data_IF_338369000488
#
_entry.id   IF_338369000488
#
_cell.length_a   1.000
_cell.length_b   1.000
_cell.length_c   1.000
_cell.angle_alpha   90.00
_cell.angle_beta   90.00
_cell.angle_gamma   90.00
#
_symmetry.space_group_name_H-M   'P 1'
#
loop_
_entity.id
_entity.type
_entity.pdbx_description
1 polymer ?
#
# COMPACT_ATOMS: atom_id res chain seq x y z
N UNK A 1 -6.74 4.49 -13.85
CA UNK A 1 -6.45 3.29 -12.46
C UNK A 1 -6.21 3.83 -11.37
N UNK A 2 -6.66 3.09 -10.33
CA UNK A 2 -6.80 3.66 -8.91
C UNK A 2 -6.02 2.91 -8.32
N UNK A 3 -4.78 3.88 -7.25
CA UNK A 3 -4.05 3.78 -6.20
C UNK A 3 -4.17 2.59 -6.16
N UNK A 4 -5.35 1.95 -5.75
CA UNK A 4 -5.63 0.65 -4.73
C UNK A 4 -5.18 -0.52 -5.82
N UNK A 5 -5.73 -0.07 -6.80
CA UNK A 5 -5.60 -0.94 -8.23
C UNK A 5 -3.92 -1.15 -8.48
N UNK A 6 -3.20 -0.18 -8.33
CA UNK A 6 -1.84 0.00 -8.23
C UNK A 6 -1.11 -1.05 -7.37
N UNK A 7 -1.25 -0.74 -6.13
CA UNK A 7 -0.89 -1.66 -5.07
C UNK A 7 -1.32 -3.17 -5.25
N UNK A 8 -2.46 -3.43 -5.55
CA UNK A 8 -3.32 -4.80 -5.81
C UNK A 8 -2.28 -5.30 -7.02
N UNK A 9 -2.42 -4.99 -8.39
CA UNK A 9 -2.02 -5.75 -9.78
C UNK A 9 -0.68 -5.42 -9.60
N UNK A 10 0.27 -4.71 -9.15
CA UNK A 10 1.63 -4.07 -9.34
C UNK A 10 3.08 -4.33 -8.00
N UNK A 11 2.24 -3.69 -7.18
CA UNK A 11 2.94 -3.89 -5.86
C UNK A 11 3.45 -5.15 -5.08
N UNK A 12 1.53 -5.86 -4.76
CA UNK A 12 1.69 -6.76 -3.80
C UNK A 12 2.39 -8.19 -4.91
N UNK A 13 2.55 -8.04 -6.27
CA UNK A 13 3.01 -9.33 -6.97
C UNK A 13 4.82 -8.70 -7.12
N UNK A 14 5.14 -7.64 -7.34
CA UNK A 14 6.05 -7.35 -7.13
C UNK A 14 6.91 -7.50 -5.79
N UNK A 15 6.51 -7.59 -4.71
CA UNK A 15 6.43 -7.95 -3.39
C UNK A 15 6.95 -9.58 -3.16
N UNK A 16 6.12 -10.06 -3.58
CA UNK A 16 5.67 -11.51 -3.73
C UNK A 16 7.26 -12.16 -4.38
N UNK A 17 7.60 -11.76 -5.77
CA UNK A 17 8.24 -11.97 -6.55
C UNK A 17 9.55 -11.60 -6.06
N UNK A 18 10.01 -10.50 -5.25
CA UNK A 18 11.16 -10.30 -4.62
C UNK A 18 11.22 -10.67 -3.20
N UNK A 19 10.51 -11.62 -2.65
CA UNK A 19 10.31 -12.16 -1.16
C UNK A 19 10.19 -11.42 -0.08
N UNK A 20 9.73 -10.20 -0.65
CA UNK A 20 9.84 -8.69 0.06
C UNK A 20 8.84 -8.88 1.12
N UNK A 21 9.13 -8.50 2.76
CA UNK A 21 8.49 -8.85 3.84
C UNK A 21 7.79 -7.24 4.00
N UNK A 22 8.41 -5.97 3.83
CA UNK A 22 7.74 -4.79 4.25
C UNK A 22 7.91 -3.82 2.82
N UNK A 23 7.06 -3.09 2.61
CA UNK A 23 7.12 -2.16 2.17
C UNK A 23 6.03 -0.81 1.74
N UNK A 24 7.08 -0.03 1.87
CA UNK A 24 5.93 1.64 1.69
C UNK A 24 5.72 2.42 0.45
N UNK A 25 4.81 2.92 -0.17
CA UNK A 25 5.17 3.38 -1.45
C UNK A 25 3.91 4.74 -1.42
N UNK A 26 4.54 5.83 -1.77
CA UNK A 26 4.37 6.78 -1.71
C UNK A 26 3.92 7.56 -2.72
N UNK A 27 2.88 7.90 -3.05
CA UNK A 27 2.93 9.10 -4.75
C UNK A 27 2.67 10.16 -4.22
N UNK A 28 3.30 11.20 -5.55
CA UNK A 28 3.23 12.63 -5.50
C UNK A 28 2.49 13.32 -4.96
N UNK A 29 1.36 12.43 -5.05
CA UNK A 29 0.24 13.14 -4.94
C UNK A 29 -0.53 13.47 -3.57
N UNK A 30 0.48 12.29 -2.96
CA UNK A 30 0.21 12.60 -1.27
C UNK A 30 -0.65 11.21 -0.38
N UNK A 31 -1.01 9.95 -1.60
CA UNK A 31 -1.29 8.71 -1.36
C UNK A 31 -0.25 8.06 -1.27
N UNK A 32 -0.07 6.99 -0.16
CA UNK A 32 0.42 5.98 0.26
C UNK A 32 -0.08 4.54 0.74
N UNK A 33 0.95 3.96 0.40
CA UNK A 33 0.23 2.17 1.38
C UNK A 33 1.29 1.89 1.91
N UNK A 34 0.67 1.09 2.83
CA UNK A 34 1.80 0.13 3.41
C UNK A 34 1.70 -1.28 3.65
N UNK A 35 2.47 -2.10 2.49
CA UNK A 35 2.49 -3.45 2.65
C UNK A 35 3.29 -4.13 3.62
N UNK A 36 2.64 -4.87 4.37
CA UNK A 36 3.36 -6.13 5.33
C UNK A 36 3.10 -6.86 5.26
N UNK A 37 3.80 -8.53 5.24
CA UNK A 37 3.59 -9.80 4.90
C UNK A 37 3.87 -9.92 6.17
N UNK A 38 2.73 -10.88 6.83
CA UNK A 38 2.72 -11.87 8.32
C UNK A 38 3.35 -13.22 8.41
N UNK A 39 3.75 -13.61 9.66
CA UNK A 39 4.11 -15.04 9.64
C UNK A 39 3.68 -16.02 8.89
N UNK A 40 2.60 -15.96 7.97
CA UNK A 40 1.49 -17.20 7.72
C UNK A 40 1.95 -16.65 6.30
N UNK A 41 2.59 -15.65 5.70
CA UNK A 41 2.81 -15.17 4.36
C UNK A 41 1.22 -14.43 3.44
N UNK A 42 0.78 -13.92 4.54
CA UNK A 42 -0.45 -13.10 3.86
C UNK A 42 0.12 -11.60 3.86
N UNK A 43 -0.12 -10.98 2.55
CA UNK A 43 0.16 -9.00 2.53
C UNK A 43 -0.66 -8.54 3.29
N UNK A 44 -0.78 -7.93 4.49
CA UNK A 44 -1.74 -6.53 4.81
C UNK A 44 -1.34 -5.63 4.13
N UNK A 45 -2.56 -4.53 3.91
CA UNK A 45 -2.40 -3.65 3.11
C UNK A 45 -3.15 -2.00 3.50
N UNK A 46 -2.30 -1.32 4.25
CA UNK A 46 -2.62 -0.18 4.58
C UNK A 46 -2.97 1.11 3.44
N UNK A 47 -4.24 1.70 2.84
CA UNK A 47 -3.92 2.65 1.82
C UNK A 47 -4.52 4.18 2.51
N UNK A 48 -3.33 4.71 2.81
CA UNK A 48 -4.03 6.12 3.23
C UNK A 48 -4.04 6.97 2.31
N UNK A 49 -5.42 7.74 1.79
CA UNK A 49 -5.14 8.32 0.61
C UNK A 49 -5.59 9.85 1.20
N UNK A 50 -5.40 10.97 0.25
CA UNK A 50 -5.05 12.65 0.63
C UNK A 50 -6.45 12.75 1.01
N UNK A 51 -7.55 12.36 0.38
CA UNK A 51 -9.09 12.09 1.31
C UNK A 51 -9.25 11.90 2.44
N UNK A 52 -8.57 10.57 2.79
CA UNK A 52 -8.43 10.52 4.60
C UNK A 52 -8.08 11.19 5.67
N UNK A 53 -6.56 11.92 4.71
CA UNK A 53 -5.64 12.69 5.81
C UNK A 53 -6.78 14.12 6.20
N UNK A 54 -8.07 14.49 5.03
CA UNK A 54 -9.03 16.02 5.11
C UNK A 54 -10.03 15.31 6.09
N UNK A 55 -10.15 14.60 6.58
CA UNK A 55 -11.14 13.90 7.57
C UNK A 55 -10.45 13.94 9.02
N UNK A 56 -9.04 14.07 9.30
CA UNK A 56 -9.34 13.64 10.37
C UNK A 56 -8.89 15.09 11.05
N UNK A 57 -9.15 16.00 10.20
CA UNK A 57 -8.81 17.99 10.63
C UNK A 57 -9.56 18.42 10.91
N UNK A 58 -10.68 18.04 11.25
CA UNK A 58 -12.10 19.07 11.70
C UNK A 58 -12.42 18.26 13.21
#
# INVERSE_FOLDING_TARGET
MSFRDLVHEKIIPFMQENNLTDGTFKTSVGDSAVVKRDKHGFYNVKITTKEDVRLDSV
#
